data_IF_706142636321
#
_entry.id   IF_706142636321
#
_cell.length_a   1.000
_cell.length_b   1.000
_cell.length_c   1.000
_cell.angle_alpha   90.00
_cell.angle_beta   90.00
_cell.angle_gamma   90.00
#
_symmetry.space_group_name_H-M   'P 1'
#
loop_
_entity.id
_entity.type
_entity.pdbx_description
1 polymer ?
#
# COMPACT_ATOMS: atom_id res chain seq x y z
N UNK A 1 24.60 -43.00 -50.59
CA UNK A 1 25.23 -41.95 -51.76
C UNK A 1 25.28 -40.54 -51.96
N UNK A 2 26.00 -39.28 -51.43
CA UNK A 2 25.75 -38.34 -51.68
C UNK A 2 25.58 -38.07 -53.20
N UNK A 3 25.10 -36.88 -53.36
CA UNK A 3 25.76 -35.38 -54.25
C UNK A 3 24.83 -34.23 -53.74
N UNK A 4 25.70 -33.37 -53.17
CA UNK A 4 25.20 -31.78 -53.49
C UNK A 4 25.33 -31.31 -54.70
N UNK A 5 24.62 -30.31 -54.71
CA UNK A 5 26.02 -28.64 -55.20
C UNK A 5 25.15 -28.47 -56.48
N UNK A 6 25.07 -27.13 -56.86
CA UNK A 6 25.52 -25.80 -56.18
C UNK A 6 24.27 -24.74 -57.44
N UNK A 7 24.11 -23.45 -56.73
CA UNK A 7 25.05 -22.46 -56.16
C UNK A 7 24.53 -21.08 -55.44
N UNK A 8 25.21 -20.08 -54.45
CA UNK A 8 25.78 -19.14 -54.38
C UNK A 8 25.35 -18.26 -55.54
N UNK A 9 23.85 -17.22 -54.85
CA UNK A 9 24.29 -15.46 -54.24
C UNK A 9 25.66 -14.38 -55.20
N UNK A 10 24.66 -13.50 -55.74
CA UNK A 10 25.15 -12.44 -55.94
C UNK A 10 24.32 -11.12 -55.75
N UNK A 11 24.74 -9.76 -54.71
CA UNK A 11 24.10 -9.02 -54.52
C UNK A 11 24.46 -7.76 -55.57
N UNK A 12 23.68 -6.81 -55.42
CA UNK A 12 23.85 -5.34 -55.42
C UNK A 12 23.06 -4.24 -55.46
N UNK A 13 21.91 -3.60 -54.58
CA UNK A 13 22.20 -2.45 -54.14
C UNK A 13 21.40 -1.91 -54.56
N UNK A 14 20.03 -1.16 -54.10
CA UNK A 14 19.70 0.54 -54.32
C UNK A 14 19.48 0.89 -52.94
N UNK A 15 20.30 1.88 -52.48
CA UNK A 15 20.69 2.37 -51.10
C UNK A 15 18.83 3.38 -51.23
N UNK A 16 17.76 2.81 -49.81
CA UNK A 16 17.33 4.00 -49.35
C UNK A 16 17.67 4.18 -47.90
N UNK A 17 18.45 5.00 -47.47
CA UNK A 17 18.79 5.59 -46.08
C UNK A 17 17.40 6.68 -45.66
N UNK A 18 16.53 5.85 -45.04
CA UNK A 18 14.95 6.30 -44.29
C UNK A 18 15.56 6.65 -42.78
N UNK A 19 16.51 7.74 -42.12
CA UNK A 19 16.35 8.23 -40.77
C UNK A 19 14.89 8.54 -40.31
N UNK A 20 14.52 8.02 -39.85
CA UNK A 20 13.21 7.41 -39.39
C UNK A 20 13.51 7.52 -37.52
N UNK A 21 13.25 8.82 -36.86
CA UNK A 21 14.02 9.08 -35.48
C UNK A 21 12.91 7.51 -34.81
N UNK A 22 14.19 7.52 -33.63
CA UNK A 22 13.17 6.60 -32.73
C UNK A 22 13.03 7.77 -31.81
N UNK A 23 11.63 7.56 -31.93
CA UNK A 23 10.33 8.05 -31.04
C UNK A 23 10.93 7.03 -29.57
N UNK A 24 11.62 7.76 -28.76
CA UNK A 24 11.69 7.07 -27.84
C UNK A 24 10.21 7.57 -26.91
N UNK A 25 9.19 6.97 -27.05
CA UNK A 25 7.82 7.08 -26.34
C UNK A 25 8.18 6.81 -24.90
N UNK A 26 8.54 7.80 -24.26
CA UNK A 26 8.13 7.51 -22.66
C UNK A 26 7.03 6.98 -22.77
N UNK A 27 6.58 5.42 -22.09
CA UNK A 27 5.58 4.83 -21.76
C UNK A 27 5.71 5.92 -20.36
N UNK A 28 4.89 6.80 -20.14
CA UNK A 28 4.33 7.25 -18.94
C UNK A 28 3.72 5.63 -18.00
N UNK A 29 4.89 5.07 -17.66
CA UNK A 29 4.16 4.48 -16.68
C UNK A 29 3.86 4.80 -15.50
N UNK A 30 2.35 5.35 -15.69
CA UNK A 30 1.55 5.78 -14.56
C UNK A 30 1.46 4.44 -13.52
N UNK A 31 2.21 4.25 -12.70
CA UNK A 31 1.77 3.59 -11.92
C UNK A 31 0.57 3.52 -11.38
N UNK A 32 0.06 2.95 -11.68
CA UNK A 32 -1.67 2.63 -11.10
C UNK A 32 -0.79 2.07 -9.83
N UNK A 33 -1.32 2.91 -8.70
CA UNK A 33 -1.27 3.30 -7.62
C UNK A 33 -2.27 1.99 -7.39
N UNK A 34 -2.02 0.55 -6.57
CA UNK A 34 -2.76 -0.21 -6.76
C UNK A 34 -3.80 0.08 -5.71
N UNK A 35 -4.51 0.31 -5.80
CA UNK A 35 -5.65 0.91 -5.02
C UNK A 35 -6.19 -0.47 -3.90
N UNK A 36 -5.66 -0.34 -2.82
CA UNK A 36 -5.63 -0.91 -1.81
C UNK A 36 -6.58 -0.70 -1.17
N UNK A 37 -7.83 -1.48 -1.75
CA UNK A 37 -9.75 -1.36 -1.57
C UNK A 37 -10.15 -0.27 0.28
N UNK A 38 -9.44 0.87 0.15
CA UNK A 38 -9.25 1.68 0.78
C UNK A 38 -10.35 3.16 0.43
N UNK A 39 -11.08 3.54 1.09
CA UNK A 39 -12.36 4.78 1.29
C UNK A 39 -12.20 5.69 2.30
N UNK A 40 -11.50 7.05 1.45
CA UNK A 40 -11.48 8.22 2.70
C UNK A 40 -12.52 9.37 3.16
N UNK A 41 -12.87 9.86 3.62
CA UNK A 41 -13.88 10.46 3.88
C UNK A 41 -13.48 11.54 5.35
N UNK A 42 -14.59 12.85 4.59
CA UNK A 42 -14.47 13.69 6.14
C UNK A 42 -14.95 13.09 7.04
N UNK A 43 -14.82 13.38 8.26
CA UNK A 43 -16.28 12.99 9.42
C UNK A 43 -15.91 13.87 10.31
N UNK A 44 -16.60 13.63 11.40
CA UNK A 44 -16.42 14.36 13.05
C UNK A 44 -16.59 12.90 14.07
N UNK A 45 -15.92 13.29 15.00
CA UNK A 45 -15.80 12.64 16.24
C UNK A 45 -16.82 12.74 16.95
N UNK A 46 -17.31 11.58 17.38
CA UNK A 46 -19.24 11.28 18.06
C UNK A 46 -18.57 10.76 19.40
N UNK A 47 -19.76 10.75 20.13
CA UNK A 47 -19.84 9.97 20.96
C UNK A 47 -21.15 8.99 20.77
N UNK A 48 -21.22 7.90 20.52
CA UNK A 48 -22.92 6.67 20.16
C UNK A 48 -22.57 5.36 20.80
N UNK A 49 -23.78 5.70 21.94
CA UNK A 49 -23.98 4.35 22.84
C UNK A 49 -22.83 4.45 23.95
N UNK A 50 -22.38 5.59 24.27
CA UNK A 50 -20.87 5.54 25.34
C UNK A 50 -19.68 5.01 24.95
N UNK A 51 -19.75 5.35 23.43
CA UNK A 51 -17.92 4.98 23.33
C UNK A 51 -17.81 6.33 21.65
N UNK A 52 -16.63 6.41 21.46
CA UNK A 52 -16.70 7.16 20.45
C UNK A 52 -16.61 6.31 19.00
N UNK A 53 -16.90 7.24 18.31
CA UNK A 53 -17.38 7.35 16.83
C UNK A 53 -17.22 8.11 15.88
N UNK A 54 -16.85 7.83 14.32
CA UNK A 54 -16.65 8.33 13.62
C UNK A 54 -18.02 9.06 12.85
N UNK A 55 -18.60 9.86 12.76
CA UNK A 55 -19.51 10.23 12.14
C UNK A 55 -19.54 10.78 10.27
N UNK A 56 -19.27 9.85 9.20
CA UNK A 56 -18.99 10.50 7.94
C UNK A 56 -20.38 11.29 7.49
N UNK A 57 -19.96 12.30 6.59
CA UNK A 57 -21.26 13.33 5.93
C UNK A 57 -22.54 12.17 5.66
N UNK A 58 -22.16 11.56 5.23
CA UNK A 58 -23.48 10.50 4.63
C UNK A 58 -24.47 9.97 6.02
N UNK A 59 -23.88 9.98 7.21
CA UNK A 59 -24.63 9.62 8.54
C UNK A 59 -24.05 8.41 8.78
N UNK A 60 -22.97 7.96 7.85
CA UNK A 60 -22.56 6.43 8.20
C UNK A 60 -21.27 6.92 9.58
N UNK A 61 -21.50 5.86 10.44
CA UNK A 61 -20.64 5.64 11.85
C UNK A 61 -19.78 4.66 11.72
N UNK A 62 -18.55 4.78 11.80
CA UNK A 62 -17.46 3.70 11.95
C UNK A 62 -16.96 4.08 13.51
N UNK A 63 -16.47 3.02 14.33
CA UNK A 63 -15.97 2.73 15.36
C UNK A 63 -14.82 2.91 15.86
N UNK A 64 -14.66 4.08 16.79
CA UNK A 64 -13.44 5.18 16.83
C UNK A 64 -12.78 4.35 18.63
N UNK A 65 -12.80 2.99 18.75
CA UNK A 65 -12.62 2.45 20.35
C UNK A 65 -11.38 3.00 20.36
N UNK A 66 -11.46 2.83 22.22
CA UNK A 66 -9.96 3.53 22.87
C UNK A 66 -8.63 2.94 22.37
N UNK A 67 -8.71 1.44 21.91
CA UNK A 67 -7.85 0.95 21.39
C UNK A 67 -7.07 1.05 20.07
N UNK A 68 -8.58 1.17 19.49
CA UNK A 68 -8.36 1.84 17.94
C UNK A 68 -7.86 3.63 17.92
N UNK A 69 -8.40 4.37 18.84
CA UNK A 69 -7.55 5.50 19.40
C UNK A 69 -6.26 5.53 19.54
N UNK A 70 -5.58 4.72 20.08
CA UNK A 70 -4.18 4.42 20.98
C UNK A 70 -3.16 4.32 19.54
N UNK A 71 -4.14 3.45 18.77
CA UNK A 71 -3.20 2.71 17.38
C UNK A 71 -2.95 3.94 16.55
N UNK A 72 -3.57 4.89 16.55
CA UNK A 72 -3.58 6.09 15.89
C UNK A 72 -2.41 7.10 16.34
N UNK A 73 -1.97 6.95 17.27
CA UNK A 73 -0.77 7.71 18.06
C UNK A 73 -1.23 8.71 18.97
N UNK A 74 -2.53 9.10 18.92
CA UNK A 74 -3.07 10.19 19.60
C UNK A 74 -4.69 10.16 20.16
N UNK A 75 -5.14 11.19 21.48
CA UNK A 75 -6.23 11.15 21.51
C UNK A 75 -7.39 12.16 20.82
N UNK A 76 -8.40 11.29 20.78
CA UNK A 76 -9.90 12.19 20.03
C UNK A 76 -10.74 12.82 20.88
N UNK A 77 -11.46 13.48 20.41
CA UNK A 77 -12.47 13.96 21.39
C UNK A 77 -13.58 14.23 20.33
N UNK A 78 -15.34 14.42 21.03
CA UNK A 78 -16.06 14.57 20.08
C UNK A 78 -16.34 16.16 19.69
N UNK A 79 -16.68 16.31 18.81
CA UNK A 79 -16.76 17.33 18.07
C UNK A 79 -14.95 17.89 17.22
N UNK A 80 -14.59 17.03 17.47
CA UNK A 80 -13.07 16.80 16.34
C UNK A 80 -13.68 16.93 14.91
N UNK A 81 -12.81 17.19 14.17
CA UNK A 81 -13.17 17.34 12.36
C UNK A 81 -12.02 16.47 12.13
N UNK A 82 -11.95 15.08 11.44
CA UNK A 82 -11.23 14.58 10.77
C UNK A 82 -11.00 13.66 9.46
N UNK A 83 -9.63 13.46 8.74
CA UNK A 83 -10.18 12.52 7.55
C UNK A 83 -9.40 11.34 7.92
N UNK A 84 -10.63 10.23 7.31
CA UNK A 84 -10.68 9.04 8.07
C UNK A 84 -9.86 8.25 7.00
N UNK A 85 -9.13 6.89 6.48
CA UNK A 85 -8.79 6.00 5.70
C UNK A 85 -9.54 4.77 6.10
N UNK A 86 -10.66 4.27 5.33
CA UNK A 86 -11.42 2.81 6.35
C UNK A 86 -10.43 1.35 4.78
N UNK A 87 -10.74 0.33 5.75
CA UNK A 87 -10.41 -0.60 4.58
C UNK A 87 -11.87 -1.30 4.28
N UNK A 88 -11.85 -2.25 3.51
CA UNK A 88 -12.85 -3.04 2.76
C UNK A 88 -14.14 -3.42 3.66
N UNK A 89 -13.75 -3.63 4.67
CA UNK A 89 -14.42 -4.51 5.98
C UNK A 89 -14.62 -2.82 7.22
N UNK A 90 -14.50 -1.71 6.21
CA UNK A 90 -15.29 -0.52 7.18
C UNK A 90 -14.49 0.33 8.37
N UNK A 91 -13.48 -0.81 9.07
CA UNK A 91 -12.39 -0.79 9.79
C UNK A 91 -11.50 0.59 9.62
N UNK A 92 -11.40 1.47 10.67
CA UNK A 92 -10.34 2.38 10.52
C UNK A 92 -8.76 2.10 10.29
N UNK A 93 -8.54 2.66 9.55
CA UNK A 93 -6.73 2.08 9.41
C UNK A 93 -5.88 3.16 9.28
N UNK A 94 -6.55 4.55 9.06
CA UNK A 94 -5.75 5.63 9.49
C UNK A 94 -6.68 6.74 9.91
N UNK A 95 -6.15 7.65 10.25
CA UNK A 95 -7.20 8.66 10.88
C UNK A 95 -6.33 10.15 11.57
N UNK A 96 -6.24 11.42 11.04
CA UNK A 96 -6.06 12.44 11.26
C UNK A 96 -7.12 13.42 11.42
N UNK A 97 -6.69 14.63 12.37
CA UNK A 97 -7.38 15.37 12.48
C UNK A 97 -7.58 16.20 11.17
N UNK A 98 -8.30 16.49 10.61
CA UNK A 98 -8.69 18.14 9.41
C UNK A 98 -7.25 18.95 9.90
N UNK A 99 -7.15 19.47 8.15
CA UNK A 99 -5.74 19.95 8.28
C UNK A 99 -4.17 19.67 8.63
N UNK A 100 -4.43 18.23 9.32
CA UNK A 100 -3.20 17.34 9.63
C UNK A 100 -2.57 16.99 8.35
N UNK A 101 -1.40 16.78 7.93
CA UNK A 101 -0.91 15.49 6.99
C UNK A 101 -0.31 14.28 8.14
N UNK A 102 -0.67 12.84 7.79
CA UNK A 102 0.06 11.85 8.45
C UNK A 102 1.64 11.69 8.13
N UNK A 103 2.16 11.68 9.08
CA UNK A 103 3.72 11.45 8.80
C UNK A 103 4.10 9.95 8.88
N UNK A 104 3.79 9.73 7.66
CA UNK A 104 3.69 7.48 7.99
C UNK A 104 5.32 7.63 7.34
N UNK A 105 5.96 6.57 8.10
CA UNK A 105 6.90 5.72 7.92
C UNK A 105 7.17 4.89 6.88
N UNK A 106 8.07 4.39 6.10
CA UNK A 106 8.65 3.05 5.35
C UNK A 106 9.93 2.22 5.94
N UNK A 107 9.15 1.46 5.88
CA UNK A 107 10.20 0.30 6.64
C UNK A 107 10.67 -1.06 5.40
N UNK A 108 11.38 -1.28 4.69
CA UNK A 108 11.03 -2.40 3.73
C UNK A 108 12.34 -3.32 4.38
N UNK A 109 11.62 -4.78 4.15
CA UNK A 109 12.43 -6.10 4.71
C UNK A 109 11.70 -7.10 4.10
N UNK A 110 12.47 -8.03 4.37
CA UNK A 110 11.59 -9.83 3.86
C UNK A 110 11.05 -10.27 5.07
N UNK A 111 9.61 -9.74 4.44
CA UNK A 111 8.30 -10.81 5.40
C UNK A 111 8.75 -11.95 5.65
N UNK A 112 9.12 -12.01 6.78
CA UNK A 112 9.39 -13.51 7.28
C UNK A 112 8.77 -14.54 8.49
N UNK A 113 7.67 -13.85 8.47
CA UNK A 113 6.10 -13.77 9.32
C UNK A 113 5.28 -13.20 9.17
N UNK A 114 3.81 -13.77 9.34
CA UNK A 114 2.64 -12.90 9.51
C UNK A 114 2.09 -13.95 10.88
N UNK A 115 1.68 -12.62 12.03
CA UNK A 115 1.38 -13.60 12.67
C UNK A 115 -0.01 -14.68 12.71
N UNK A 116 -0.21 -15.85 13.53
CA UNK A 116 -1.37 -16.52 13.05
C UNK A 116 -2.57 -16.03 13.55
N UNK A 117 -2.91 -15.19 14.26
CA UNK A 117 -4.01 -13.94 14.59
C UNK A 117 -3.63 -12.51 13.34
N UNK A 118 -2.63 -12.91 12.78
CA UNK A 118 -2.61 -11.18 11.95
C UNK A 118 -2.75 -10.24 12.33
N UNK A 119 -2.36 -9.76 13.83
CA UNK A 119 -1.93 -8.74 14.48
C UNK A 119 -0.48 -8.44 14.90
N UNK A 120 0.49 -8.87 14.14
CA UNK A 120 1.18 -8.50 13.69
C UNK A 120 2.16 -8.78 12.17
N UNK A 121 2.95 -8.52 11.95
CA UNK A 121 3.86 -9.39 10.78
C UNK A 121 5.67 -8.65 11.56
N UNK A 122 6.35 -10.11 10.66
CA UNK A 122 8.04 -9.28 11.31
C UNK A 122 8.39 -9.48 9.65
N UNK A 123 9.63 -8.26 9.75
CA UNK A 123 10.51 -8.33 8.87
C UNK A 123 11.79 -7.98 9.10
N UNK A 124 12.40 -9.04 8.46
CA UNK A 124 14.07 -8.89 8.58
C UNK A 124 14.58 -7.64 7.54
N UNK A 125 15.04 -6.91 8.42
CA UNK A 125 15.29 -5.67 7.80
C UNK A 125 17.25 -5.47 7.97
N UNK A 126 17.79 -4.48 7.19
CA UNK A 126 19.12 -4.35 7.23
C UNK A 126 19.64 -4.00 9.22
N UNK A 127 18.48 -3.45 9.54
CA UNK A 127 19.05 -3.13 11.06
C UNK A 127 18.48 -4.94 11.86
N UNK A 128 18.56 -5.47 11.68
CA UNK A 128 17.28 -6.95 11.75
C UNK A 128 16.40 -7.16 11.98
N UNK A 129 15.93 -7.52 12.82
CA UNK A 129 14.48 -8.37 12.92
C UNK A 129 13.43 -7.46 13.65
N UNK A 130 12.39 -7.05 12.75
CA UNK A 130 11.95 -6.29 13.74
C UNK A 130 9.92 -6.99 13.18
N UNK A 131 9.28 -6.27 15.16
CA UNK A 131 8.05 -6.77 14.22
C UNK A 131 7.05 -5.63 14.46
N UNK A 132 5.99 -5.46 13.87
CA UNK A 132 5.02 -4.51 13.16
C UNK A 132 3.50 -4.72 14.09
N UNK A 133 2.87 -3.71 14.96
CA UNK A 133 1.46 -4.32 14.66
C UNK A 133 0.96 -4.24 12.91
N UNK A 134 -0.13 -5.26 13.30
CA UNK A 134 -1.39 -4.78 12.24
C UNK A 134 -2.62 -4.85 12.39
N UNK A 135 -4.00 -4.63 11.76
CA UNK A 135 -5.17 -4.50 11.98
C UNK A 135 -5.50 -5.95 11.69
N UNK A 136 -6.62 -6.70 12.88
CA UNK A 136 -7.02 -8.04 13.10
C UNK A 136 -7.56 -7.89 11.77
N UNK A 137 -7.82 -7.35 11.17
CA UNK A 137 -9.41 -6.80 10.02
C UNK A 137 -8.49 -6.44 8.63
N UNK A 138 -7.17 -6.41 8.44
CA UNK A 138 -6.41 -6.36 7.60
C UNK A 138 -6.42 -8.05 6.41
N UNK A 139 -6.54 -7.70 5.35
CA UNK A 139 -6.15 -8.56 4.47
C UNK A 139 -4.71 -8.00 3.45
N UNK A 140 -4.15 -7.25 3.95
CA UNK A 140 -3.12 -6.84 3.27
C UNK A 140 -2.19 -7.74 3.21
N UNK A 141 -1.68 -8.75 4.40
CA UNK A 141 -0.67 -10.22 3.98
C UNK A 141 -1.65 -11.16 2.92
N UNK A 142 -2.86 -10.99 2.19
CA UNK A 142 -3.21 -12.29 1.82
C UNK A 142 -2.73 -12.03 0.33
N UNK A 143 -2.41 -13.51 0.04
CA UNK A 143 -1.17 -13.36 -1.25
C UNK A 143 -0.15 -12.86 -0.94
N UNK A 144 0.33 -12.43 -0.24
CA UNK A 144 2.22 -12.28 -0.10
C UNK A 144 2.49 -13.54 1.07
N UNK A 145 3.65 -14.52 0.31
CA UNK A 145 3.99 -15.41 1.06
C UNK A 145 5.19 -14.74 1.88
N UNK A 146 5.70 -15.31 3.04
CA UNK A 146 6.90 -15.59 3.66
C UNK A 146 7.76 -15.46 2.15
N UNK A 147 9.07 -15.16 3.24
CA UNK A 147 10.17 -14.59 1.99
C UNK A 147 10.33 -13.48 1.17
N UNK A 148 9.02 -13.00 1.03
CA UNK A 148 8.79 -11.63 -0.23
C UNK A 148 9.13 -10.25 0.50
N UNK A 149 10.18 -9.57 -0.26
CA UNK A 149 10.76 -8.58 0.29
C UNK A 149 8.97 -7.52 -0.21
N UNK A 150 9.07 -6.58 0.86
CA UNK A 150 7.93 -6.27 0.75
C UNK A 150 7.94 -4.53 1.70
N UNK A 151 7.58 -3.44 1.80
CA UNK A 151 7.60 -2.29 2.27
C UNK A 151 6.42 -2.02 2.82
N UNK A 152 6.51 -1.72 4.34
CA UNK A 152 4.98 -1.70 4.98
C UNK A 152 4.99 -0.12 5.07
N UNK A 153 4.18 0.86 5.24
CA UNK A 153 3.59 2.07 5.65
C UNK A 153 2.92 1.89 7.26
N UNK A 154 3.50 2.94 7.82
CA UNK A 154 3.34 3.04 9.28
C UNK A 154 2.82 4.34 9.44
N UNK A 155 1.52 4.12 10.47
CA UNK A 155 1.49 5.62 10.77
C UNK A 155 2.35 6.05 12.15
N UNK A 156 1.70 7.03 13.06
CA UNK A 156 2.53 7.67 14.04
C UNK A 156 2.86 6.99 14.95
N UNK A 157 2.11 5.58 15.10
CA UNK A 157 2.40 4.97 16.31
C UNK A 157 3.41 3.73 16.18
N UNK A 158 3.80 3.54 14.98
CA UNK A 158 4.01 2.67 14.12
C UNK A 158 3.27 1.18 13.87
N UNK A 159 1.94 1.13 13.81
CA UNK A 159 1.20 0.40 13.16
C UNK A 159 0.91 0.50 11.94
N UNK A 160 0.57 -0.70 11.09
CA UNK A 160 1.36 -0.98 9.64
C UNK A 160 -0.41 -0.40 9.18
N UNK A 161 -0.22 0.69 8.10
CA UNK A 161 -1.61 1.09 7.62
C UNK A 161 -1.24 0.79 6.06
N UNK A 162 -0.11 0.26 5.95
CA UNK A 162 0.06 0.12 4.44
C UNK A 162 0.67 -1.07 4.32
N UNK A 163 0.78 -2.11 3.30
CA UNK A 163 1.73 -2.93 2.89
C UNK A 163 1.49 -3.23 1.20
N UNK A 164 2.76 -2.78 0.54
CA UNK A 164 3.16 -3.52 -0.64
C UNK A 164 4.49 -4.26 -1.10
N UNK A 165 4.20 -5.25 -1.94
CA UNK A 165 5.63 -6.21 -2.13
C UNK A 165 6.97 -5.30 -3.53
N UNK A 166 7.90 -5.04 -3.10
CA UNK A 166 8.73 -4.49 -3.23
C UNK A 166 9.14 -3.47 -2.83
N UNK A 167 10.00 -2.80 -3.47
CA UNK A 167 10.18 -1.00 -2.62
C UNK A 167 9.46 -0.03 -3.17
N UNK A 168 9.05 0.55 -2.41
CA UNK A 168 8.65 2.32 -2.67
C UNK A 168 9.71 3.14 -3.10
#
# INVERSE_FOLDING_TARGET
MQKQNKGTIGRLMASAIISGALVLGAASLSLAKQDSGHHRFKGEVIEKAGSMAVKSENGTTYQLSENEARRQGREFKPGDKVNVTVNENNAIVDIHLEGQKGKHTFVTGKLIHVGQMKKDIKLQTAEGDRSFPLLLQETKTKGIPEGTEVTVELNEAGTVVDLHKGKQ
#
